data_IF_371202087639
#
_entry.id   IF_371202087639
#
_cell.length_a   1.000
_cell.length_b   1.000
_cell.length_c   1.000
_cell.angle_alpha   90.00
_cell.angle_beta   90.00
_cell.angle_gamma   90.00
#
_symmetry.space_group_name_H-M   'P 1'
#
loop_
_entity.id
_entity.type
_entity.pdbx_description
1 polymer ?
#
# COMPACT_ATOMS: atom_id res chain seq x y z
N UNK A 1 -3.01 2.29 -3.16
CA UNK A 1 -4.76 1.50 -3.09
C UNK A 1 -4.91 2.14 -4.65
N UNK A 2 -5.52 1.36 -5.56
CA UNK A 2 -6.36 1.61 -6.80
C UNK A 2 -7.42 0.87 -6.88
N UNK A 3 -8.28 1.49 -7.95
CA UNK A 3 -9.71 0.59 -8.37
C UNK A 3 -9.63 0.43 -9.55
N UNK A 4 -10.28 -0.67 -9.91
CA UNK A 4 -10.61 -0.93 -11.49
C UNK A 4 -12.20 -1.27 -11.66
N UNK A 5 -12.65 -1.29 -12.79
CA UNK A 5 -13.94 -1.67 -13.39
C UNK A 5 -13.36 -2.85 -14.09
N UNK A 6 -14.13 -3.95 -13.49
CA UNK A 6 -13.94 -5.36 -14.79
C UNK A 6 -15.49 -6.42 -14.53
N UNK A 7 -15.52 -5.40 -15.96
CA UNK A 7 -16.73 -6.30 -16.05
C UNK A 7 -18.02 -5.59 -15.64
N UNK A 8 -18.68 -6.30 -14.80
CA UNK A 8 -19.70 -6.26 -13.55
C UNK A 8 -19.10 -5.78 -12.04
N UNK A 9 -17.92 -5.72 -11.77
CA UNK A 9 -17.45 -5.61 -10.52
C UNK A 9 -16.94 -4.15 -10.70
N UNK A 10 -16.40 -3.54 -8.94
CA UNK A 10 -15.34 -2.68 -8.67
C UNK A 10 -14.83 -3.38 -8.08
N UNK A 11 -13.39 -3.54 -8.57
CA UNK A 11 -12.07 -4.25 -7.70
C UNK A 11 -11.14 -3.00 -6.91
N UNK A 12 -11.30 -3.05 -5.30
CA UNK A 12 -9.84 -2.54 -5.17
C UNK A 12 -9.16 -3.08 -4.39
N UNK A 13 -7.74 -2.67 -4.82
CA UNK A 13 -6.44 -3.73 -4.84
C UNK A 13 -5.47 -2.10 -3.80
N UNK A 14 -5.09 -3.35 -2.82
CA UNK A 14 -3.87 -2.43 -2.10
C UNK A 14 -3.34 -3.60 -2.27
N UNK A 15 -2.06 -3.32 -3.00
CA UNK A 15 -0.93 -3.89 -3.74
C UNK A 15 0.29 -4.79 -2.09
N UNK A 16 0.56 -4.08 -1.33
CA UNK A 16 0.48 -3.98 0.30
C UNK A 16 0.20 -5.14 0.60
N UNK A 17 -0.66 -5.32 0.55
CA UNK A 17 -1.62 -6.72 0.98
C UNK A 17 -1.19 -7.84 0.38
N UNK A 18 -1.75 -7.66 -0.97
CA UNK A 18 -1.77 -8.41 -1.91
C UNK A 18 -1.45 -7.83 -3.43
N UNK A 19 -0.87 -8.82 -4.20
CA UNK A 19 -1.11 -9.11 -5.30
C UNK A 19 -1.76 -9.44 -6.29
N UNK A 20 -1.99 -10.59 -5.81
CA UNK A 20 -3.36 -11.67 -6.68
C UNK A 20 -4.69 -11.44 -6.06
N UNK A 21 -4.96 -10.66 -4.90
CA UNK A 21 -6.37 -10.97 -4.67
C UNK A 21 -6.45 -9.67 -4.29
N UNK A 22 -7.90 -8.77 -4.59
CA UNK A 22 -8.25 -7.51 -4.51
C UNK A 22 -8.56 -7.51 -2.50
N UNK A 23 -8.36 -6.19 -2.01
CA UNK A 23 -8.86 -6.25 -0.62
C UNK A 23 -10.63 -6.12 -0.56
N UNK A 24 -11.01 -5.54 -1.82
CA UNK A 24 -12.88 -5.74 -1.64
C UNK A 24 -13.48 -5.46 -3.26
N UNK A 25 -14.50 -6.09 -3.58
CA UNK A 25 -14.98 -6.29 -4.56
C UNK A 25 -16.35 -5.60 -4.53
N UNK A 26 -17.15 -5.06 -5.58
CA UNK A 26 -18.35 -4.30 -5.08
C UNK A 26 -19.20 -5.00 -6.43
N UNK A 27 -20.06 -5.78 -6.38
CA UNK A 27 -20.85 -6.20 -7.24
C UNK A 27 -22.07 -5.02 -8.25
N UNK A 28 -21.61 -4.74 -9.46
CA UNK A 28 -23.49 -4.26 -9.76
C UNK A 28 -24.97 -4.79 -9.90
N UNK A 29 -25.26 -4.00 -9.68
CA UNK A 29 -26.63 -4.60 -9.55
C UNK A 29 -27.60 -4.73 -10.84
N UNK A 30 -28.15 -5.41 -11.02
CA UNK A 30 -29.26 -4.95 -11.95
C UNK A 30 -28.53 -5.66 -13.55
N UNK A 31 -27.47 -6.14 -13.36
CA UNK A 31 -27.08 -6.81 -14.92
C UNK A 31 -26.44 -5.35 -15.61
N UNK A 32 -26.04 -4.36 -14.82
CA UNK A 32 -25.69 -3.45 -15.94
C UNK A 32 -24.02 -3.09 -15.82
N UNK A 33 -23.55 -2.81 -16.93
CA UNK A 33 -22.29 -3.03 -17.21
C UNK A 33 -21.73 -1.66 -16.75
N UNK A 34 -20.96 -1.89 -16.23
CA UNK A 34 -19.82 -0.57 -15.64
C UNK A 34 -18.87 -0.32 -16.54
N UNK A 35 -18.64 1.27 -17.12
CA UNK A 35 -18.03 1.44 -17.79
C UNK A 35 -17.00 2.60 -17.52
N UNK A 36 -17.02 3.17 -17.01
CA UNK A 36 -15.81 4.04 -16.12
C UNK A 36 -15.94 4.51 -14.24
N UNK A 37 -14.91 4.92 -14.15
CA UNK A 37 -14.44 5.01 -12.81
C UNK A 37 -13.82 6.18 -12.46
N UNK A 38 -14.02 7.06 -11.35
CA UNK A 38 -13.49 7.68 -10.67
C UNK A 38 -13.41 8.32 -9.63
N UNK A 39 -12.20 8.55 -9.22
CA UNK A 39 -11.31 8.42 -7.51
C UNK A 39 -11.60 10.13 -6.80
N UNK A 40 -12.58 10.45 -6.04
CA UNK A 40 -12.82 12.09 -5.82
C UNK A 40 -11.90 11.96 -4.36
N UNK A 41 -10.30 12.44 -4.12
CA UNK A 41 -9.55 12.66 -3.90
C UNK A 41 -10.01 13.84 -2.71
N UNK A 42 -10.65 14.85 -2.62
CA UNK A 42 -11.29 15.13 -1.65
C UNK A 42 -12.30 14.57 -0.18
N UNK A 43 -12.91 13.35 -0.69
CA UNK A 43 -14.51 13.23 -0.09
C UNK A 43 -14.52 11.32 0.06
N UNK A 44 -13.19 10.93 -0.25
CA UNK A 44 -12.92 9.23 -0.06
C UNK A 44 -14.52 8.81 -0.81
N UNK A 45 -14.74 8.94 -1.60
CA UNK A 45 -15.88 8.57 -2.49
C UNK A 45 -15.26 7.80 -4.47
N UNK A 46 -15.80 7.04 -4.43
CA UNK A 46 -15.48 6.60 -6.14
C UNK A 46 -17.17 6.96 -7.05
N UNK A 47 -17.21 7.74 -7.79
CA UNK A 47 -17.60 7.66 -9.04
C UNK A 47 -17.85 6.56 -9.98
N UNK A 48 -19.08 6.24 -10.34
CA UNK A 48 -19.24 4.74 -11.58
C UNK A 48 -20.29 4.84 -12.32
N UNK A 49 -19.68 5.13 -13.43
CA UNK A 49 -20.33 5.44 -14.79
C UNK A 49 -21.18 3.93 -15.35
N UNK A 50 -22.00 4.01 -15.97
CA UNK A 50 -22.50 2.75 -15.96
C UNK A 50 -23.42 2.37 -17.72
N UNK A 51 -23.64 1.68 -18.44
CA UNK A 51 -23.83 1.71 -19.83
C UNK A 51 -25.05 2.54 -19.73
N UNK A 52 -26.32 2.47 -19.08
CA UNK A 52 -27.48 3.44 -19.38
C UNK A 52 -27.46 4.86 -18.41
N UNK A 53 -26.22 5.13 -18.71
CA UNK A 53 -26.05 6.52 -18.32
C UNK A 53 -26.14 7.29 -17.19
N UNK A 54 -26.82 5.92 -15.99
CA UNK A 54 -26.27 6.15 -14.30
C UNK A 54 -25.11 6.67 -13.88
N UNK A 55 -24.90 7.23 -13.22
CA UNK A 55 -23.46 7.66 -12.23
C UNK A 55 -24.31 7.05 -10.60
N UNK A 56 -23.10 6.01 -10.14
CA UNK A 56 -23.30 5.59 -8.94
C UNK A 56 -22.04 6.06 -8.21
N UNK A 57 -22.51 6.18 -6.59
CA UNK A 57 -21.14 6.82 -5.73
C UNK A 57 -20.98 5.75 -4.51
N UNK A 58 -20.13 5.41 -4.33
CA UNK A 58 -19.22 4.75 -3.32
C UNK A 58 -18.66 5.43 -2.75
N UNK A 59 -19.08 5.16 -1.37
CA UNK A 59 -18.18 5.74 -0.17
C UNK A 59 -17.32 4.85 0.20
N UNK A 60 -15.88 5.27 0.38
CA UNK A 60 -14.75 4.30 0.78
C UNK A 60 -14.77 4.24 2.72
N UNK A 61 -14.92 3.26 3.24
CA UNK A 61 -14.78 3.10 4.31
C UNK A 61 -13.89 2.81 4.85
N UNK A 62 -12.94 3.08 5.78
CA UNK A 62 -12.02 2.72 6.52
C UNK A 62 -10.51 2.76 5.25
N UNK A 63 -11.02 3.76 4.33
CA UNK A 63 -9.54 4.57 3.59
C UNK A 63 -8.68 5.55 4.38
N UNK A 64 -8.43 5.67 5.74
CA UNK A 64 -7.46 6.36 6.30
C UNK A 64 -6.41 6.16 5.43
N UNK A 65 -5.87 6.53 5.25
CA UNK A 65 -4.16 7.30 4.42
C UNK A 65 -4.07 8.53 5.11
N UNK A 66 -3.86 7.86 6.96
CA UNK A 66 -3.12 7.93 7.72
C UNK A 66 -2.01 7.27 7.96
N UNK A 67 -1.52 8.02 6.06
CA UNK A 67 0.20 7.87 6.66
C UNK A 67 0.28 9.31 8.07
N UNK A 68 0.01 9.05 9.10
CA UNK A 68 0.32 10.19 10.27
C UNK A 68 1.63 10.25 10.11
N UNK A 69 1.81 11.77 10.36
CA UNK A 69 3.82 11.91 10.20
C UNK A 69 4.01 11.03 11.03
N UNK A 70 3.35 10.34 12.17
CA UNK A 70 4.19 9.70 13.15
C UNK A 70 4.54 8.09 12.27
N UNK A 71 4.11 7.59 11.20
CA UNK A 71 4.48 6.82 10.20
C UNK A 71 5.78 7.26 9.59
N UNK A 72 6.21 8.32 9.18
CA UNK A 72 7.54 8.87 8.02
C UNK A 72 8.54 8.90 9.62
N UNK A 73 8.34 9.08 10.81
CA UNK A 73 9.18 9.16 11.95
C UNK A 73 9.42 7.84 12.02
N UNK A 74 8.86 6.77 12.41
CA UNK A 74 8.85 5.87 12.19
C UNK A 74 10.06 4.85 11.18
N UNK A 75 9.49 5.22 9.58
CA UNK A 75 10.15 4.89 8.87
C UNK A 75 12.00 5.77 8.98
N UNK A 76 11.77 7.05 9.42
CA UNK A 76 13.00 7.74 9.69
C UNK A 76 13.96 6.56 10.60
N UNK A 77 13.40 6.38 11.77
CA UNK A 77 13.74 5.89 12.76
C UNK A 77 14.57 4.13 12.19
N UNK A 78 13.50 4.02 11.80
CA UNK A 78 14.18 2.30 11.62
C UNK A 78 14.83 2.52 10.49
N UNK A 79 14.87 3.73 9.45
CA UNK A 79 16.47 3.64 8.07
C UNK A 79 17.26 3.79 9.65
N UNK A 80 17.82 5.01 10.26
CA UNK A 80 18.50 5.14 11.46
C UNK A 80 19.49 3.74 11.99
N UNK A 81 18.19 3.26 12.57
CA UNK A 81 18.58 1.98 13.52
C UNK A 81 19.13 0.63 12.68
N UNK A 82 18.66 0.62 11.26
CA UNK A 82 19.53 -0.18 10.21
C UNK A 82 20.66 0.46 9.76
N UNK A 83 21.38 1.81 10.13
CA UNK A 83 22.95 2.08 9.38
C UNK A 83 23.79 1.83 10.31
N UNK A 84 23.06 2.23 12.27
CA UNK A 84 23.59 2.15 13.19
C UNK A 84 23.88 0.29 13.09
N UNK A 85 23.27 -0.31 13.14
CA UNK A 85 23.20 -2.06 12.98
C UNK A 85 24.41 -2.34 12.07
N UNK A 86 24.43 -1.89 11.21
CA UNK A 86 25.10 -2.34 10.11
C UNK A 86 26.64 -1.57 10.49
N UNK A 87 27.08 -0.11 10.93
CA UNK A 87 27.85 0.04 11.64
C UNK A 87 28.87 -1.05 12.59
N UNK A 88 28.40 -0.76 13.49
CA UNK A 88 28.23 -2.14 14.75
C UNK A 88 28.64 -3.62 14.02
N UNK A 89 28.22 -4.02 13.22
CA UNK A 89 28.71 -5.07 12.48
C UNK A 89 29.71 -5.06 11.83
N UNK A 90 30.15 -4.01 10.89
CA UNK A 90 31.33 -3.93 10.37
C UNK A 90 32.84 -3.72 11.48
N UNK A 91 32.40 -2.53 12.69
CA UNK A 91 33.45 -2.88 13.94
C UNK A 91 33.68 -4.23 14.77
N UNK A 92 32.65 -5.14 14.21
CA UNK A 92 33.01 -6.44 15.22
C UNK A 92 34.08 -7.18 14.23
N UNK A 93 33.67 -7.04 12.72
CA UNK A 93 34.29 -7.84 11.85
C UNK A 93 35.41 -7.31 12.21
N UNK A 94 35.81 -5.87 11.66
CA UNK A 94 37.54 -5.15 11.89
C UNK A 94 38.44 -5.97 12.87
N UNK A 95 37.54 -6.43 14.32
CA UNK A 95 38.29 -6.67 15.64
C UNK A 95 38.45 -7.70 15.77
N UNK A 96 37.66 -8.74 15.53
CA UNK A 96 37.83 -10.26 14.76
C UNK A 96 39.12 -10.75 14.03
N UNK A 97 38.90 -9.90 13.42
CA UNK A 97 40.04 -10.30 12.13
C UNK A 97 41.34 -9.64 12.79
N UNK A 98 41.55 -8.55 13.44
CA UNK A 98 43.07 -7.99 14.49
C UNK A 98 43.05 -9.41 15.49
N UNK A 99 42.69 -10.08 16.36
CA UNK A 99 42.97 -10.91 16.95
C UNK A 99 43.55 -12.48 16.59
N UNK A 100 42.73 -12.37 15.48
CA UNK A 100 43.37 -13.85 14.48
C UNK A 100 44.94 -14.15 14.56
N UNK A 101 45.71 -12.68 14.26
CA UNK A 101 47.25 -12.64 13.86
C UNK A 101 48.34 -13.12 14.88
N UNK A 102 47.98 -13.63 16.40
CA UNK A 102 49.01 -13.58 17.38
C UNK A 102 48.75 -14.82 17.78
N UNK A 103 48.46 -15.79 17.07
CA UNK A 103 48.93 -17.14 17.57
C UNK A 103 49.41 -17.85 16.33
N UNK A 104 51.00 -17.77 16.19
CA UNK A 104 51.88 -19.08 16.09
C UNK A 104 52.88 -19.55 17.26
#
# INVERSE_FOLDING_TARGET
MFCCVSENTIEIWDLSKSTLDPICIANSTNQRTLTSIAYAADSDCLLVGTNDGAVWIYHLENLSSSANANDLITIVQQSLLSQLDFLEKTDLHRETSLTSTQSN
#
